data_IF_338376263512
#
_entry.id   IF_338376263512
#
_cell.length_a   1.000
_cell.length_b   1.000
_cell.length_c   1.000
_cell.angle_alpha   90.00
_cell.angle_beta   90.00
_cell.angle_gamma   90.00
#
_symmetry.space_group_name_H-M   'P 1'
#
loop_
_entity.id
_entity.type
_entity.pdbx_description
1 polymer ?
#
# COMPACT_ATOMS: atom_id res chain seq x y z
N UNK A 1 -8.28 -0.69 28.52
CA UNK A 1 -7.98 -1.42 27.22
C UNK A 1 -7.08 -0.84 26.20
N UNK A 2 -6.43 -1.69 25.72
CA UNK A 2 -5.58 -1.35 25.21
C UNK A 2 -5.86 -1.61 23.21
N UNK A 3 -5.57 -0.11 22.96
CA UNK A 3 -6.39 0.14 21.57
C UNK A 3 -5.64 -0.77 20.64
N UNK A 4 -6.50 -1.72 19.97
CA UNK A 4 -6.15 -2.50 18.81
C UNK A 4 -5.18 -1.75 18.08
N UNK A 5 -4.09 -2.37 17.47
CA UNK A 5 -2.89 -1.75 16.76
C UNK A 5 -3.52 -1.78 15.07
N UNK A 6 -3.63 -0.81 14.58
CA UNK A 6 -4.23 -0.34 13.71
C UNK A 6 -2.74 -0.95 12.47
N UNK A 7 -3.54 -1.94 11.38
CA UNK A 7 -2.84 -2.70 10.71
C UNK A 7 -2.42 -1.53 10.14
N UNK A 8 -1.08 -1.60 9.60
CA UNK A 8 0.03 -0.53 9.40
C UNK A 8 0.71 -1.25 8.11
N UNK A 9 1.00 -1.03 6.54
CA UNK A 9 1.58 -1.32 6.00
C UNK A 9 3.02 -0.37 5.64
N UNK A 10 3.98 -1.06 5.90
CA UNK A 10 5.15 -0.19 5.50
C UNK A 10 6.44 -0.39 4.54
N UNK A 11 6.00 0.28 3.79
CA UNK A 11 7.38 0.58 2.47
C UNK A 11 8.88 0.65 2.88
N UNK A 12 9.63 0.20 2.60
CA UNK A 12 10.87 0.49 3.06
C UNK A 12 11.68 0.91 1.82
N UNK A 13 12.75 1.90 1.64
CA UNK A 13 13.67 2.27 0.57
C UNK A 13 14.97 1.45 0.60
N UNK A 14 15.78 0.98 0.19
CA UNK A 14 16.78 0.29 -0.45
C UNK A 14 17.98 0.06 0.56
N UNK A 15 18.18 0.93 1.96
CA UNK A 15 18.37 1.43 3.02
C UNK A 15 17.58 0.40 4.24
N UNK A 16 16.72 -0.12 4.44
CA UNK A 16 15.77 -0.82 4.69
C UNK A 16 15.06 0.31 5.70
N UNK A 17 15.30 1.72 5.44
CA UNK A 17 14.53 2.53 6.15
C UNK A 17 13.32 3.05 5.90
N UNK A 18 12.30 3.18 6.67
CA UNK A 18 10.78 3.41 6.31
C UNK A 18 10.76 4.47 5.53
N UNK A 19 9.87 4.29 4.47
CA UNK A 19 9.70 5.46 2.88
C UNK A 19 8.15 5.94 3.35
N UNK A 20 7.10 4.58 3.48
CA UNK A 20 5.99 5.12 3.61
C UNK A 20 5.10 4.47 4.58
N UNK A 21 4.48 4.78 5.12
CA UNK A 21 3.51 3.92 6.11
C UNK A 21 1.89 4.04 5.71
N UNK A 22 1.61 3.34 5.07
CA UNK A 22 0.01 2.95 4.76
C UNK A 22 -0.54 2.87 5.85
N UNK A 23 -1.93 3.56 6.13
CA UNK A 23 -2.42 3.31 7.74
C UNK A 23 -4.09 2.76 7.20
N UNK A 24 -4.58 3.59 5.96
CA UNK A 24 -5.68 3.18 5.25
C UNK A 24 -5.90 3.37 4.04
N UNK A 25 -6.92 2.44 3.43
CA UNK A 25 -7.37 2.38 2.06
C UNK A 25 -8.63 2.18 1.84
N UNK A 26 -9.30 3.37 1.13
CA UNK A 26 -10.71 3.88 1.27
C UNK A 26 -11.12 4.12 0.19
N UNK A 27 -12.71 3.37 -0.46
CA UNK A 27 -13.28 4.18 -1.47
C UNK A 27 -13.81 5.50 -1.52
N UNK A 28 -13.36 6.57 -2.17
CA UNK A 28 -14.12 7.77 -2.76
C UNK A 28 -14.32 7.93 -3.77
N UNK A 29 -15.96 7.77 -4.05
CA UNK A 29 -17.02 7.54 -5.19
C UNK A 29 -16.20 6.77 -6.04
N UNK A 30 -15.50 7.21 -7.60
CA UNK A 30 -14.95 6.57 -8.22
C UNK A 30 -13.57 6.14 -7.95
N UNK A 31 -12.71 6.84 -6.85
CA UNK A 31 -11.49 6.92 -6.68
C UNK A 31 -10.69 5.75 -5.58
N UNK A 32 -9.64 5.24 -5.78
CA UNK A 32 -9.12 4.95 -4.48
C UNK A 32 -8.34 5.64 -3.82
N UNK A 33 -8.92 5.71 -2.42
CA UNK A 33 -7.83 6.95 -1.40
C UNK A 33 -7.04 5.82 -0.56
N UNK A 34 -5.28 6.40 -0.50
CA UNK A 34 -4.68 5.70 0.07
C UNK A 34 -4.28 6.95 0.95
N UNK A 35 -4.45 6.58 2.49
CA UNK A 35 -4.38 8.09 3.51
C UNK A 35 -2.70 7.14 4.14
N UNK A 36 -1.60 7.63 4.29
CA UNK A 36 -0.59 7.55 5.34
C UNK A 36 0.51 8.37 5.73
N UNK A 37 1.02 8.19 5.98
CA UNK A 37 3.09 9.13 6.07
C UNK A 37 3.61 8.52 4.98
N UNK A 38 4.55 9.70 4.48
CA UNK A 38 5.78 9.48 3.77
C UNK A 38 6.94 9.86 5.06
N UNK A 39 8.44 9.18 4.96
CA UNK A 39 9.22 9.48 5.52
C UNK A 39 9.15 10.00 7.19
N UNK A 40 7.88 8.93 7.89
CA UNK A 40 7.39 9.15 8.99
C UNK A 40 6.69 10.01 9.65
N UNK A 41 6.61 10.99 9.23
CA UNK A 41 5.96 12.51 9.41
C UNK A 41 4.81 13.31 8.41
N UNK A 42 5.71 12.87 7.37
CA UNK A 42 4.60 14.21 6.38
C UNK A 42 3.13 12.91 5.81
N UNK A 43 2.53 13.56 5.95
CA UNK A 43 0.95 13.03 5.67
C UNK A 43 0.51 13.00 4.57
N UNK A 44 0.23 11.70 3.41
CA UNK A 44 -0.10 12.03 2.24
C UNK A 44 -1.35 11.15 2.13
N UNK A 45 -1.96 11.78 0.83
CA UNK A 45 -3.56 11.37 0.71
C UNK A 45 -3.22 10.93 -0.65
N UNK A 46 -2.44 9.80 -1.30
CA UNK A 46 -2.70 9.21 -2.57
C UNK A 46 -4.17 9.27 -3.18
N UNK A 47 -4.62 9.27 -4.57
CA UNK A 47 -5.73 9.20 -5.19
C UNK A 47 -5.65 8.57 -6.00
N UNK A 48 -6.15 7.29 -6.32
CA UNK A 48 -6.01 6.18 -7.78
C UNK A 48 -7.44 6.21 -8.20
N UNK A 49 -7.47 7.02 -9.83
CA UNK A 49 -7.86 6.24 -10.75
C UNK A 49 -8.52 5.71 -11.04
N UNK A 50 -10.12 4.92 -11.91
CA UNK A 50 -10.19 3.91 -12.67
C UNK A 50 -8.72 3.45 -13.87
N UNK A 51 -8.62 5.09 -14.04
CA UNK A 51 -7.43 4.83 -15.50
C UNK A 51 -6.29 4.08 -14.44
N UNK A 52 -5.89 5.03 -13.99
CA UNK A 52 -4.65 4.74 -13.37
C UNK A 52 -4.44 3.42 -12.35
N UNK A 53 -5.56 2.90 -12.11
CA UNK A 53 -6.19 1.12 -11.03
C UNK A 53 -5.54 0.08 -12.74
N UNK A 54 -6.19 0.67 -13.72
CA UNK A 54 -5.68 -0.23 -14.70
C UNK A 54 -4.66 -0.49 -15.53
N UNK A 55 -3.78 1.05 -14.82
CA UNK A 55 -2.89 1.11 -15.34
C UNK A 55 -1.45 0.16 -14.41
N UNK A 56 -1.89 0.38 -13.17
CA UNK A 56 -1.34 -0.31 -12.13
C UNK A 56 -1.48 -1.86 -12.29
N UNK A 57 -2.80 -2.35 -12.79
CA UNK A 57 -2.77 -3.97 -12.82
C UNK A 57 -1.93 -4.36 -14.30
N UNK A 58 -2.11 -3.63 -14.98
CA UNK A 58 -1.03 -3.67 -16.17
C UNK A 58 0.55 -3.56 -15.79
N UNK A 59 0.94 -3.24 -14.86
CA UNK A 59 2.90 -3.40 -14.96
C UNK A 59 2.48 -4.75 -13.97
N UNK A 60 1.55 -5.17 -13.64
CA UNK A 60 1.68 -6.95 -13.33
C UNK A 60 1.76 -8.09 -13.86
N UNK A 61 3.07 -8.47 -14.38
CA UNK A 61 3.12 -9.46 -14.62
C UNK A 61 2.36 -10.75 -13.95
N UNK A 62 2.24 -12.08 -14.79
CA UNK A 62 1.69 -13.19 -14.22
C UNK A 62 2.02 -13.35 -13.24
N UNK A 63 4.03 -13.74 -13.71
CA UNK A 63 4.59 -14.07 -12.50
C UNK A 63 4.89 -12.96 -11.15
N UNK A 64 4.89 -11.78 -11.25
CA UNK A 64 4.86 -10.85 -10.30
C UNK A 64 3.50 -11.46 -9.66
N UNK A 65 2.33 -11.37 -9.79
CA UNK A 65 1.02 -11.39 -9.54
C UNK A 65 1.14 -13.05 -8.63
N UNK A 66 1.12 -14.07 -9.22
CA UNK A 66 1.84 -14.96 -8.22
C UNK A 66 2.80 -14.74 -6.87
N UNK A 67 3.46 -13.90 -7.02
CA UNK A 67 4.56 -13.47 -6.29
C UNK A 67 3.60 -13.33 -5.38
N UNK A 68 3.10 -12.10 -5.23
CA UNK A 68 2.35 -10.95 -4.27
C UNK A 68 1.42 -12.29 -3.85
N UNK A 69 0.50 -12.90 -4.43
CA UNK A 69 0.01 -14.07 -3.96
C UNK A 69 0.68 -14.98 -2.77
N UNK A 70 1.47 -15.30 -3.07
CA UNK A 70 2.46 -16.28 -2.79
C UNK A 70 3.12 -15.94 -1.31
N UNK A 71 3.16 -14.05 -1.39
CA UNK A 71 3.65 -13.51 -0.22
C UNK A 71 2.82 -13.36 1.06
N UNK A 72 1.53 -13.25 0.76
CA UNK A 72 0.19 -13.32 1.39
C UNK A 72 0.08 -14.70 2.57
N UNK A 73 0.83 -15.50 1.98
CA UNK A 73 0.94 -16.66 3.14
C UNK A 73 2.34 -17.61 3.64
N UNK A 74 3.71 -16.88 2.82
CA UNK A 74 4.81 -16.95 3.60
C UNK A 74 4.90 -16.22 4.53
N UNK A 75 4.98 -16.65 6.00
CA UNK A 75 5.98 -16.14 7.22
C UNK A 75 7.06 -15.21 7.28
N UNK A 76 6.68 -14.20 7.57
CA UNK A 76 7.77 -13.10 7.58
C UNK A 76 7.94 -12.92 8.77
#
# INVERSE_FOLDING_TARGET
>A
MQKAKIPTAVITDASDKELMAIRKIERDGNQLVIRGKIFGAMPMVAKLTPGEARAALKLLDVKTMLFIVSMLFRRG
#
